data_IF_789217386574
#
_entry.id   IF_789217386574
#
_cell.length_a   1.000
_cell.length_b   1.000
_cell.length_c   1.000
_cell.angle_alpha   90.00
_cell.angle_beta   90.00
_cell.angle_gamma   90.00
#
_symmetry.space_group_name_H-M   'P 1'
#
loop_
_entity.id
_entity.type
_entity.pdbx_description
1 polymer ?
#
# COMPACT_ATOMS: atom_id res chain seq x y z
N UNK A 1 49.95 19.54 66.49
CA UNK A 1 48.75 20.28 66.68
C UNK A 1 48.88 20.84 65.18
N UNK A 2 47.26 20.63 65.11
CA UNK A 2 46.57 19.86 63.55
C UNK A 2 46.96 20.82 62.23
N UNK A 3 47.34 20.43 61.44
CA UNK A 3 47.34 20.71 60.14
C UNK A 3 46.04 20.83 59.08
N UNK A 4 46.21 21.97 58.95
CA UNK A 4 45.22 22.42 58.01
C UNK A 4 45.09 22.40 56.75
N UNK A 5 44.76 22.52 55.17
CA UNK A 5 43.20 21.83 55.13
C UNK A 5 43.58 21.89 53.17
N UNK A 6 43.11 20.96 52.84
CA UNK A 6 42.34 20.12 51.67
C UNK A 6 43.47 20.15 50.24
N UNK A 7 43.23 18.95 49.94
CA UNK A 7 43.17 18.60 48.33
C UNK A 7 42.97 19.31 47.70
N UNK A 8 43.08 19.56 46.24
CA UNK A 8 42.48 19.83 45.01
C UNK A 8 42.98 18.79 43.82
N UNK A 9 42.13 18.30 43.66
CA UNK A 9 41.73 17.05 42.89
C UNK A 9 41.06 17.76 41.63
N UNK A 10 41.61 18.54 40.28
CA UNK A 10 40.71 18.74 39.31
C UNK A 10 40.96 17.55 38.51
N UNK A 11 40.01 16.78 38.26
CA UNK A 11 39.67 16.03 37.36
C UNK A 11 39.37 17.00 35.94
N UNK A 12 39.82 17.13 34.69
CA UNK A 12 39.24 16.94 33.38
C UNK A 12 38.26 15.76 32.67
N UNK A 13 37.07 16.13 32.48
CA UNK A 13 36.30 15.62 32.18
C UNK A 13 35.83 16.69 30.88
N UNK A 14 35.71 16.28 29.71
CA UNK A 14 35.37 17.21 28.25
C UNK A 14 33.98 16.27 28.43
N UNK A 15 32.89 16.91 28.23
CA UNK A 15 31.64 16.07 27.91
C UNK A 15 31.43 17.12 26.35
N UNK A 16 31.61 16.10 25.05
CA UNK A 16 31.28 15.93 24.12
C UNK A 16 29.52 15.57 23.87
N UNK A 17 28.95 16.88 23.88
CA UNK A 17 27.47 16.70 23.34
C UNK A 17 27.46 16.19 22.08
N UNK A 18 27.23 14.61 22.02
CA UNK A 18 27.01 14.54 20.67
C UNK A 18 25.01 14.89 20.08
N UNK A 19 25.27 15.32 19.01
CA UNK A 19 23.88 15.59 18.73
C UNK A 19 23.35 14.70 18.05
N UNK A 20 22.43 13.56 18.64
CA UNK A 20 22.19 12.06 17.67
C UNK A 20 20.52 13.05 17.41
N UNK A 21 20.95 13.09 16.15
CA UNK A 21 20.02 13.33 14.99
C UNK A 21 19.18 12.23 14.87
N UNK A 22 18.17 11.64 15.83
CA UNK A 22 17.18 11.03 15.54
C UNK A 22 16.38 11.29 14.36
N UNK A 23 16.82 10.52 13.39
CA UNK A 23 15.72 10.58 12.03
C UNK A 23 14.63 9.69 12.39
N UNK A 24 13.39 10.38 12.97
CA UNK A 24 12.12 9.81 12.86
C UNK A 24 12.12 9.32 11.29
N UNK A 25 11.52 7.76 11.72
CA UNK A 25 11.03 7.14 10.51
C UNK A 25 9.78 7.69 10.06
N UNK A 26 10.17 8.68 8.87
CA UNK A 26 8.87 8.75 8.32
C UNK A 26 7.99 7.64 7.50
N UNK A 27 7.12 7.25 8.09
CA UNK A 27 6.00 6.10 7.84
C UNK A 27 5.32 7.60 6.83
N UNK A 28 6.01 7.03 5.29
CA UNK A 28 5.12 6.96 4.35
C UNK A 28 3.80 5.86 4.07
N UNK A 29 2.83 6.39 5.32
CA UNK A 29 1.43 5.62 5.10
C UNK A 29 0.99 6.23 3.98
N UNK A 30 0.90 5.66 2.65
CA UNK A 30 0.08 6.14 1.55
C UNK A 30 -1.01 6.79 1.78
N UNK A 31 -1.76 7.42 2.26
CA UNK A 31 -2.94 7.87 2.74
C UNK A 31 -3.90 7.63 2.03
N UNK A 32 -4.93 6.44 1.45
CA UNK A 32 -5.84 6.10 1.00
C UNK A 32 -7.04 6.48 1.30
N UNK A 33 -7.62 7.07 0.47
CA UNK A 33 -8.98 8.36 1.36
C UNK A 33 -9.98 6.94 1.92
N UNK A 34 -10.80 7.13 2.96
CA UNK A 34 -11.32 6.26 3.41
C UNK A 34 -12.05 5.62 2.83
N UNK A 35 -13.18 6.02 1.10
CA UNK A 35 -13.65 5.56 0.61
C UNK A 35 -12.74 4.51 -0.51
N UNK A 36 -11.75 4.88 -0.69
CA UNK A 36 -10.71 3.89 -1.46
C UNK A 36 -10.45 3.03 -0.91
N UNK A 37 -10.59 3.07 0.60
CA UNK A 37 -9.82 2.15 1.76
C UNK A 37 -10.99 1.11 1.73
N UNK A 38 -12.41 1.60 1.70
CA UNK A 38 -13.45 0.50 1.98
C UNK A 38 -13.86 -0.20 0.59
N UNK A 39 -13.66 0.33 -0.49
CA UNK A 39 -13.68 -0.41 -1.52
C UNK A 39 -12.59 -1.74 -1.71
N UNK A 40 -11.56 -1.34 -1.59
CA UNK A 40 -9.94 -2.46 -1.03
C UNK A 40 -9.90 -3.08 -0.11
N UNK A 41 -11.30 -3.21 1.32
CA UNK A 41 -11.00 -3.56 2.05
C UNK A 41 -12.22 -4.83 1.96
N UNK A 42 -13.10 -4.02 0.88
CA UNK A 42 -14.48 -5.31 0.29
C UNK A 42 -13.25 -6.58 -0.56
N UNK A 43 -12.89 -5.94 -1.64
CA UNK A 43 -11.86 -6.74 -2.15
C UNK A 43 -11.06 -7.88 -1.73
N UNK A 44 -9.98 -7.47 -0.92
CA UNK A 44 -9.81 -8.37 0.10
C UNK A 44 -10.64 -9.21 0.96
N UNK A 45 -11.24 -8.84 1.60
CA UNK A 45 -12.80 -10.19 2.04
C UNK A 45 -12.94 -10.99 1.33
N UNK A 46 -13.82 -10.43 -0.30
CA UNK A 46 -14.30 -11.24 -0.98
C UNK A 46 -13.32 -12.71 -1.66
N UNK A 47 -12.09 -11.36 -1.73
CA UNK A 47 -10.47 -12.80 -2.15
C UNK A 47 -10.89 -13.81 -0.92
N UNK A 48 -10.58 -13.20 0.08
CA UNK A 48 -10.30 -14.11 0.83
C UNK A 48 -11.50 -14.97 1.17
N UNK A 49 -12.47 -14.87 0.85
CA UNK A 49 -13.96 -15.67 1.11
C UNK A 49 -13.65 -17.25 0.30
N UNK A 50 -13.29 -16.31 -1.28
CA UNK A 50 -12.70 -17.26 -2.20
C UNK A 50 -11.95 -17.68 -2.47
N UNK A 51 -10.70 -18.08 -1.71
CA UNK A 51 -9.22 -18.10 -1.78
C UNK A 51 -8.58 -17.86 -2.91
N UNK A 52 -8.89 -16.35 -3.14
CA UNK A 52 -8.42 -16.13 -4.75
C UNK A 52 -7.15 -15.16 -4.14
N UNK A 53 -6.15 -15.71 -3.36
CA UNK A 53 -5.13 -14.88 -2.58
C UNK A 53 -3.77 -15.42 -3.35
N UNK A 54 -3.02 -15.20 -3.72
CA UNK A 54 -1.95 -15.63 -3.95
C UNK A 54 -0.35 -14.87 -3.75
N UNK A 55 0.04 -15.70 -3.00
CA UNK A 55 1.60 -15.41 -2.38
C UNK A 55 2.61 -15.93 -2.70
N UNK A 56 3.41 -14.86 -3.49
CA UNK A 56 4.90 -15.19 -4.24
C UNK A 56 5.69 -14.50 -3.46
N UNK A 57 6.26 -13.18 -4.15
CA UNK A 57 7.08 -12.17 -3.17
C UNK A 57 5.96 -10.87 -2.73
N UNK A 58 4.75 -11.28 -3.28
CA UNK A 58 3.77 -10.19 -2.68
C UNK A 58 2.54 -10.75 -2.26
N UNK A 59 1.52 -10.59 -1.38
CA UNK A 59 0.47 -10.91 -1.29
C UNK A 59 -0.67 -10.14 -2.18
N UNK A 60 -1.19 -10.93 -3.32
CA UNK A 60 -1.91 -10.47 -4.15
C UNK A 60 -3.13 -10.89 -3.97
N UNK A 61 -4.29 -10.17 -3.51
CA UNK A 61 -5.92 -10.25 -3.57
C UNK A 61 -6.49 -10.11 -4.70
N UNK A 62 -7.13 -10.87 -5.34
CA UNK A 62 -8.21 -11.02 -6.34
C UNK A 62 -9.37 -11.04 -6.07
N UNK A 63 -10.25 -9.79 -6.33
CA UNK A 63 -11.74 -10.07 -6.63
C UNK A 63 -12.29 -9.83 -7.45
N UNK A 64 -13.77 -10.21 -7.94
CA UNK A 64 -14.48 -10.33 -9.35
C UNK A 64 -16.11 -9.71 -9.01
N UNK A 65 -16.37 -9.14 -10.43
CA UNK A 65 -17.98 -9.26 -10.23
C UNK A 65 -17.79 -7.91 -9.90
N UNK A 66 -19.71 -7.75 -8.77
CA UNK A 66 -19.74 -6.53 -8.87
C UNK A 66 -18.93 -5.94 -7.23
N UNK A 67 -18.40 -6.66 -6.89
CA UNK A 67 -16.86 -6.05 -5.74
C UNK A 67 -16.38 -4.97 -6.39
N UNK A 68 -15.43 -6.19 -7.81
CA UNK A 68 -14.69 -5.55 -8.38
C UNK A 68 -15.34 -4.48 -9.67
N UNK A 69 -16.76 -4.00 -10.37
CA UNK A 69 -17.13 -3.04 -10.85
C UNK A 69 -17.66 -2.02 -10.00
N UNK A 70 -17.89 -1.84 -8.45
CA UNK A 70 -18.35 -1.32 -7.43
C UNK A 70 -16.63 -0.37 -7.51
N UNK A 71 -15.65 -0.93 -7.32
CA UNK A 71 -14.28 -0.41 -6.86
C UNK A 71 -14.01 0.07 -8.52
N UNK A 72 -14.26 -0.33 -9.46
CA UNK A 72 -14.18 -0.15 -10.79
C UNK A 72 -14.74 1.49 -11.23
N UNK A 73 -15.79 1.67 -10.74
CA UNK A 73 -16.86 2.47 -10.85
C UNK A 73 -15.80 4.07 -10.29
N UNK A 74 -16.02 3.32 -8.80
CA UNK A 74 -15.22 4.39 -7.79
C UNK A 74 -13.84 5.34 -8.31
N UNK A 75 -13.14 4.16 -9.19
CA UNK A 75 -11.78 4.53 -9.68
C UNK A 75 -11.86 5.87 -10.95
N UNK A 76 -13.25 5.42 -11.76
CA UNK A 76 -13.93 6.22 -13.05
C UNK A 76 -14.47 7.37 -12.30
N UNK A 77 -15.10 7.74 -11.41
CA UNK A 77 -15.91 8.65 -10.52
C UNK A 77 -14.46 9.60 -9.98
N UNK A 78 -13.51 9.34 -9.41
CA UNK A 78 -12.02 9.54 -8.77
C UNK A 78 -11.21 10.06 -9.80
N UNK A 79 -11.78 9.88 -11.44
CA UNK A 79 -10.79 10.33 -12.76
C UNK A 79 -9.41 9.61 -12.45
N UNK A 80 -9.55 8.62 -11.80
CA UNK A 80 -7.68 7.73 -11.47
C UNK A 80 -7.60 7.96 -13.06
N UNK A 81 -6.48 7.75 -13.60
CA UNK A 81 -5.56 7.53 -14.59
C UNK A 81 -6.08 6.12 -15.41
N UNK A 82 -6.55 6.23 -17.23
CA UNK A 82 -7.12 4.89 -17.41
C UNK A 82 -5.65 4.40 -18.41
N UNK A 83 -5.96 3.17 -18.55
CA UNK A 83 -4.72 2.57 -19.68
C UNK A 83 -5.42 1.37 -20.37
N UNK A 84 -5.55 1.35 -21.48
CA UNK A 84 -6.37 0.31 -22.64
C UNK A 84 -5.45 -0.45 -23.03
N UNK A 85 -5.57 -1.75 -22.78
CA UNK A 85 -4.70 -2.88 -22.99
C UNK A 85 -5.73 -4.00 -24.56
N UNK A 86 -5.32 -4.27 -25.35
CA UNK A 86 -6.11 -5.22 -26.69
C UNK A 86 -5.18 -6.53 -26.50
N UNK A 87 -5.86 -7.38 -25.98
CA UNK A 87 -5.25 -9.00 -25.95
C UNK A 87 -6.37 -9.64 -26.87
N UNK A 88 -5.80 -10.77 -27.44
CA UNK A 88 -5.97 -11.81 -27.82
C UNK A 88 -7.81 -12.20 -27.58
N UNK A 89 -7.54 -12.11 -25.77
CA UNK A 89 -8.52 -12.48 -24.86
C UNK A 89 -9.76 -11.47 -25.34
N UNK A 90 -9.53 -10.20 -25.28
CA UNK A 90 -10.47 -9.57 -25.14
C UNK A 90 -9.58 -7.63 -25.25
N UNK A 91 -10.79 -6.66 -25.16
CA UNK A 91 -10.43 -5.68 -24.51
C UNK A 91 -10.15 -4.83 -23.62
N UNK A 92 -9.39 -4.89 -22.16
CA UNK A 92 -8.76 -4.36 -21.05
C UNK A 92 -9.09 -3.01 -20.87
N UNK A 93 -9.41 -2.54 -19.75
CA UNK A 93 -9.28 -1.11 -19.53
C UNK A 93 -8.90 -1.10 -18.36
N UNK A 94 -8.04 -0.89 -17.82
CA UNK A 94 -7.10 -0.53 -16.18
C UNK A 94 -7.43 0.70 -15.62
N UNK A 95 -7.86 0.61 -14.33
CA UNK A 95 -7.64 1.56 -13.47
C UNK A 95 -6.71 1.45 -12.15
N UNK A 96 -6.00 2.22 -12.66
CA UNK A 96 -4.86 2.02 -11.57
C UNK A 96 -4.93 2.58 -10.03
N UNK A 97 -5.06 1.59 -8.58
CA UNK A 97 -5.16 1.88 -7.57
C UNK A 97 -4.05 2.38 -6.57
N UNK A 98 -3.71 3.51 -6.37
CA UNK A 98 -2.22 4.09 -6.01
C UNK A 98 -1.62 3.43 -4.81
N UNK A 99 -0.46 2.75 -5.25
CA UNK A 99 0.72 2.09 -4.62
C UNK A 99 0.28 0.53 -4.22
N UNK A 100 -0.86 0.00 -4.62
CA UNK A 100 -2.04 -1.19 -4.09
C UNK A 100 -1.89 -1.98 -5.15
N UNK A 101 -2.21 -1.56 -6.36
CA UNK A 101 -2.59 -2.64 -7.66
C UNK A 101 -3.18 -1.62 -8.68
N UNK A 102 -4.57 -2.29 -9.00
CA UNK A 102 -5.22 -1.87 -10.33
C UNK A 102 -6.53 -2.46 -10.43
N UNK A 103 -7.32 -1.82 -10.42
CA UNK A 103 -8.99 -2.58 -11.55
C UNK A 103 -9.14 -2.69 -13.00
N UNK A 104 -9.38 -3.77 -13.71
CA UNK A 104 -9.83 -3.67 -14.78
C UNK A 104 -11.07 -4.34 -15.26
N UNK A 105 -11.66 -3.53 -16.43
CA UNK A 105 -12.81 -4.63 -17.30
C UNK A 105 -12.32 -4.77 -18.64
N UNK A 106 -13.19 -5.98 -18.59
CA UNK A 106 -12.44 -6.62 -19.74
C UNK A 106 -14.29 -6.65 -20.39
N UNK A 107 -13.43 -6.46 -21.71
CA UNK A 107 -14.66 -6.49 -22.90
C UNK A 107 -14.19 -7.26 -24.02
N UNK A 108 -15.31 -8.45 -24.29
CA UNK A 108 -15.31 -9.05 -25.41
C UNK A 108 -16.38 -8.91 -26.01
N UNK A 109 -16.05 -8.44 -27.43
CA UNK A 109 -17.04 -8.25 -28.18
C UNK A 109 -18.44 -9.44 -28.95
N UNK A 110 -17.46 -10.15 -29.54
CA UNK A 110 -17.46 -11.32 -30.35
C UNK A 110 -18.46 -12.74 -29.30
N UNK A 111 -18.47 -12.78 -27.90
CA UNK A 111 -18.90 -13.41 -27.07
C UNK A 111 -20.22 -12.54 -25.82
N UNK A 112 -19.96 -10.52 -25.91
CA UNK A 112 -20.82 -10.51 -25.50
C UNK A 112 -20.17 -10.50 -24.02
N UNK A 113 -18.54 -10.55 -23.66
CA UNK A 113 -18.54 -11.18 -22.13
C UNK A 113 -17.97 -9.23 -21.42
N UNK A 114 -18.11 -9.24 -20.24
CA UNK A 114 -18.57 -8.20 -19.73
C UNK A 114 -17.79 -8.53 -18.04
N UNK A 115 -16.41 -8.11 -17.99
CA UNK A 115 -16.10 -8.92 -16.96
C UNK A 115 -15.10 -7.75 -16.18
N UNK A 116 -15.56 -7.51 -14.70
CA UNK A 116 -14.67 -6.77 -13.63
C UNK A 116 -13.77 -7.55 -13.04
N UNK A 117 -12.72 -7.27 -12.60
CA UNK A 117 -11.65 -7.43 -11.32
C UNK A 117 -10.79 -6.40 -11.01
N UNK A 118 -10.44 -6.55 -9.81
CA UNK A 118 -8.85 -5.97 -9.20
C UNK A 118 -8.01 -6.73 -8.63
N UNK A 119 -6.69 -6.35 -8.47
CA UNK A 119 -5.88 -7.25 -8.34
C UNK A 119 -5.38 -6.02 -7.22
N UNK A 120 -4.97 -6.57 -6.08
CA UNK A 120 -4.49 -5.95 -4.60
C UNK A 120 -2.93 -6.30 -4.54
N UNK A 121 -1.95 -6.18 -4.72
CA UNK A 121 -0.84 -6.13 -3.89
C UNK A 121 -0.52 -5.63 -2.94
N UNK A 122 -0.75 -6.50 -1.67
CA UNK A 122 -0.19 -5.81 -0.17
C UNK A 122 1.21 -6.43 -0.10
N UNK A 123 2.18 -5.32 -0.01
CA UNK A 123 3.51 -5.81 0.29
C UNK A 123 3.48 -6.38 1.66
N UNK A 124 4.18 -7.39 1.80
CA UNK A 124 4.61 -7.63 3.45
C UNK A 124 5.19 -6.58 3.55
N UNK A 125 4.84 -6.02 4.50
CA UNK A 125 5.93 -4.77 5.47
C UNK A 125 6.71 -5.91 6.18
N UNK A 126 7.82 -5.37 5.56
CA UNK A 126 9.23 -5.83 6.53
C UNK A 126 9.32 -5.38 7.83
N UNK A 127 8.59 -5.88 8.72
CA UNK A 127 8.65 -6.01 10.18
C UNK A 127 9.68 -5.33 10.46
#
# INVERSE_FOLDING_TARGET
>A
MRLSYRRSRQMLTLAGLTCILAAAPMRLEAKMSPETQSHHNACMREASANNAIRTADHTIYTCWGSVAENFFDYLVSSNTKETVDKQNTGTYIFREIPETGRCWHKIQIADEISIYGCSINVSKGVN
#
